data_IF_468819613545
#
_entry.id   IF_468819613545
#
_cell.length_a   1.000
_cell.length_b   1.000
_cell.length_c   1.000
_cell.angle_alpha   90.00
_cell.angle_beta   90.00
_cell.angle_gamma   90.00
#
_symmetry.space_group_name_H-M   'P 1'
#
loop_
_entity.id
_entity.type
_entity.pdbx_description
1 polymer ?
#
# COMPACT_ATOMS: atom_id res chain seq x y z
N UNK A 1 17.54 18.29 17.42
CA UNK A 1 17.34 16.40 16.25
C UNK A 1 16.89 17.42 14.46
N UNK A 2 17.75 17.04 13.78
CA UNK A 2 16.52 17.27 12.47
C UNK A 2 15.58 16.67 12.18
N UNK A 3 13.85 17.01 12.32
CA UNK A 3 13.07 16.73 12.35
C UNK A 3 12.98 16.22 11.30
N UNK A 4 12.50 14.28 11.09
CA UNK A 4 12.70 13.28 10.06
C UNK A 4 11.51 13.91 9.45
N UNK A 5 11.43 14.27 7.74
CA UNK A 5 10.41 14.53 7.12
C UNK A 5 9.57 13.11 6.56
N UNK A 6 10.05 12.40 6.66
CA UNK A 6 9.49 10.44 6.89
C UNK A 6 8.09 10.34 8.03
N UNK A 7 8.60 10.94 8.84
CA UNK A 7 8.00 10.73 10.06
C UNK A 7 6.83 11.86 10.32
N UNK A 8 6.96 13.01 9.57
CA UNK A 8 6.39 14.10 9.52
C UNK A 8 5.14 13.56 8.22
N UNK A 9 5.62 12.88 7.37
CA UNK A 9 4.54 12.53 6.17
C UNK A 9 3.68 11.30 6.74
N UNK A 10 4.56 10.76 7.81
CA UNK A 10 3.35 9.55 7.93
C UNK A 10 2.50 9.95 9.09
N UNK A 11 2.81 11.08 9.85
CA UNK A 11 1.99 11.74 11.26
C UNK A 11 0.78 12.60 10.12
N UNK A 12 1.18 13.26 8.63
CA UNK A 12 -0.21 14.17 8.22
C UNK A 12 -0.85 12.94 7.51
N UNK A 13 -0.32 11.57 6.51
CA UNK A 13 -1.03 10.71 6.71
C UNK A 13 -2.16 9.80 7.83
N UNK A 14 -1.55 9.65 8.96
CA UNK A 14 -2.45 9.44 9.93
C UNK A 14 -3.93 10.23 10.63
N UNK A 15 -3.51 11.46 10.37
CA UNK A 15 -4.48 12.36 10.37
C UNK A 15 -5.38 12.84 9.68
N UNK A 16 -5.09 12.48 8.50
CA UNK A 16 -6.37 12.15 6.87
C UNK A 16 -6.37 10.99 6.88
N UNK A 17 -6.42 9.96 7.53
CA UNK A 17 -6.91 8.43 7.82
C UNK A 17 -7.52 8.63 8.92
N UNK A 18 -6.97 9.45 9.91
CA UNK A 18 -8.80 9.33 11.19
C UNK A 18 -9.58 10.24 10.68
N UNK A 19 -9.39 11.46 9.86
CA UNK A 19 -10.34 12.48 9.29
C UNK A 19 -11.72 11.53 7.94
N UNK A 20 -11.25 10.51 7.24
CA UNK A 20 -12.10 9.66 6.42
C UNK A 20 -11.94 8.64 6.99
N UNK A 21 -12.09 8.68 7.98
CA UNK A 21 -11.89 6.85 8.98
C UNK A 21 -11.97 5.90 8.08
N UNK A 22 -10.59 5.80 7.99
CA UNK A 22 -10.05 4.68 7.52
C UNK A 22 -8.91 4.26 8.66
N UNK A 23 -8.31 2.94 8.41
CA UNK A 23 -7.32 2.78 9.11
C UNK A 23 -6.24 1.74 8.04
N UNK A 24 -5.01 2.14 7.61
CA UNK A 24 -3.77 1.70 7.27
C UNK A 24 -2.82 0.20 7.68
N UNK A 25 -1.96 -0.13 7.24
CA UNK A 25 -1.27 -0.47 7.91
C UNK A 25 0.31 -0.24 7.07
N UNK A 26 1.33 0.07 8.00
CA UNK A 26 2.54 -0.05 7.96
C UNK A 26 2.99 -1.40 7.50
N UNK A 27 3.86 -1.08 6.29
CA UNK A 27 4.75 -2.72 5.71
C UNK A 27 5.95 -3.01 6.55
N UNK A 28 6.28 -4.48 6.26
CA UNK A 28 6.91 -4.80 7.11
C UNK A 28 8.48 -4.37 7.36
N UNK A 29 9.37 -3.64 6.10
CA UNK A 29 10.31 -3.00 5.71
C UNK A 29 9.63 -1.79 5.96
N UNK A 30 9.19 -0.76 5.87
CA UNK A 30 8.53 0.68 6.39
C UNK A 30 9.23 0.48 8.22
N UNK A 31 8.45 -0.62 8.70
CA UNK A 31 8.31 -0.54 10.34
C UNK A 31 9.77 -0.98 10.71
N UNK A 32 10.64 -1.62 9.82
CA UNK A 32 11.87 -2.05 9.85
C UNK A 32 13.43 -0.85 9.78
N UNK A 33 12.58 0.24 8.94
CA UNK A 33 13.18 1.36 8.90
C UNK A 33 12.67 2.54 9.98
N UNK A 34 12.06 2.16 10.40
CA UNK A 34 11.44 3.39 11.74
C UNK A 34 11.95 2.73 12.63
N UNK A 35 12.06 1.71 13.33
CA UNK A 35 12.80 1.25 14.45
C UNK A 35 14.36 1.07 14.49
N UNK A 36 15.06 0.91 13.05
CA UNK A 36 16.25 0.85 12.53
C UNK A 36 17.03 2.85 13.14
N UNK A 37 15.70 3.83 13.21
CA UNK A 37 15.38 5.17 13.34
C UNK A 37 16.56 5.65 12.11
N UNK A 38 16.34 4.93 10.62
CA UNK A 38 17.01 5.43 9.72
C UNK A 38 17.04 6.40 8.72
N UNK A 39 17.96 7.50 8.09
CA UNK A 39 17.74 9.09 8.07
C UNK A 39 17.00 9.54 7.44
N UNK A 40 16.83 8.22 6.17
CA UNK A 40 16.62 8.64 4.64
C UNK A 40 14.99 8.43 4.58
N UNK A 41 14.18 8.56 5.40
CA UNK A 41 12.84 8.30 5.22
C UNK A 41 12.34 8.92 3.81
N UNK A 42 12.62 8.73 2.90
CA UNK A 42 11.73 9.41 1.44
C UNK A 42 10.65 9.06 0.69
N UNK A 43 11.01 7.36 1.12
CA UNK A 43 9.88 6.40 0.61
C UNK A 43 9.52 5.70 1.50
N UNK A 44 8.41 5.57 1.63
CA UNK A 44 7.86 4.85 2.82
C UNK A 44 6.17 3.91 1.98
N UNK A 45 6.02 2.81 2.51
CA UNK A 45 5.03 1.66 2.29
C UNK A 45 3.87 1.25 3.24
N UNK A 46 3.09 1.39 3.19
CA UNK A 46 1.70 1.29 3.51
C UNK A 46 0.40 0.21 2.91
N UNK A 47 0.07 -0.46 3.59
CA UNK A 47 -1.14 -1.05 2.94
C UNK A 47 -2.43 0.02 3.57
N UNK A 48 -3.31 -0.26 2.30
CA UNK A 48 -4.83 0.35 2.37
C UNK A 48 -5.93 -0.47 1.72
N UNK A 49 -6.89 -1.13 2.64
CA UNK A 49 -8.19 -1.20 1.68
C UNK A 49 -8.83 -0.38 0.41
N UNK A 50 -9.33 -1.33 -0.41
CA UNK A 50 -9.16 -0.49 -1.83
C UNK A 50 -10.42 0.71 -1.89
N UNK A 51 -11.49 0.42 -1.04
CA UNK A 51 -12.52 1.41 -1.16
C UNK A 51 -12.17 2.55 -0.21
N UNK A 52 -11.39 2.72 0.91
CA UNK A 52 -10.35 3.93 1.38
C UNK A 52 -9.46 4.37 0.60
N UNK A 53 -9.04 3.65 -0.40
CA UNK A 53 -8.20 4.30 -1.64
C UNK A 53 -8.95 5.03 -2.47
N UNK A 54 -10.41 4.58 -3.06
CA UNK A 54 -11.01 5.33 -3.60
C UNK A 54 -11.71 6.73 -2.83
N UNK A 55 -11.73 6.41 -1.44
CA UNK A 55 -12.12 7.49 -0.76
C UNK A 55 -10.90 8.56 -0.92
N UNK A 56 -10.05 8.32 -0.62
CA UNK A 56 -8.60 9.26 -0.52
C UNK A 56 -8.50 9.90 -1.80
N UNK A 57 -8.18 9.06 -2.67
CA UNK A 57 -8.46 9.35 -4.02
C UNK A 57 -8.88 10.50 -4.51
N UNK A 58 -10.28 10.53 -4.16
CA UNK A 58 -10.93 11.80 -4.42
C UNK A 58 -11.50 12.96 -3.41
N UNK A 59 -10.91 12.84 -2.44
CA UNK A 59 -10.77 14.11 -1.46
C UNK A 59 -9.36 14.81 -1.68
N UNK A 60 -8.37 13.65 -1.72
CA UNK A 60 -7.31 14.40 -1.81
C UNK A 60 -6.44 13.98 -3.33
N UNK A 61 -6.86 14.13 -4.48
CA UNK A 61 -6.86 14.31 -5.57
C UNK A 61 -5.37 14.70 -6.28
N UNK A 62 -5.20 15.64 -5.39
CA UNK A 62 -3.57 16.57 -6.19
C UNK A 62 -2.71 16.40 -5.16
N UNK A 63 -2.73 15.23 -3.79
CA UNK A 63 -1.41 14.57 -3.09
C UNK A 63 -1.51 13.12 -3.50
N UNK A 64 -2.23 12.39 -4.15
CA UNK A 64 -2.67 11.49 -4.69
C UNK A 64 -2.11 10.90 -6.29
N UNK A 65 -0.73 11.16 -6.66
CA UNK A 65 -0.22 10.57 -7.80
C UNK A 65 -0.23 9.00 -7.77
N UNK A 66 0.08 9.21 -9.59
CA UNK A 66 0.52 7.54 -9.64
C UNK A 66 1.80 7.67 -10.03
N UNK A 67 3.15 7.00 -10.07
CA UNK A 67 4.20 7.00 -10.22
C UNK A 67 4.45 6.54 -11.82
N UNK A 68 4.72 7.26 -12.57
CA UNK A 68 4.61 7.11 -14.11
C UNK A 68 6.50 7.28 -14.70
N UNK A 69 7.10 7.31 -13.80
CA UNK A 69 7.99 8.32 -13.79
C UNK A 69 9.37 8.13 -14.76
N UNK A 70 9.71 6.46 -13.71
CA UNK A 70 10.92 6.02 -14.18
C UNK A 70 10.62 4.32 -14.12
N UNK A 71 11.35 3.69 -14.96
CA UNK A 71 11.52 2.00 -15.13
C UNK A 71 11.81 1.65 -13.61
N UNK A 72 12.34 1.79 -12.33
CA UNK A 72 12.44 1.75 -10.97
C UNK A 72 11.41 1.84 -10.41
N UNK A 73 10.63 3.40 -10.49
CA UNK A 73 9.80 3.25 -9.47
C UNK A 73 8.32 2.86 -9.25
N UNK A 74 7.76 2.18 -8.30
CA UNK A 74 6.86 1.03 -7.72
C UNK A 74 5.83 1.69 -8.80
N UNK A 75 4.56 0.44 -9.13
CA UNK A 75 3.68 1.20 -10.51
C UNK A 75 2.28 1.47 -9.51
N UNK A 76 2.56 1.83 -8.29
CA UNK A 76 1.46 2.33 -7.10
C UNK A 76 1.20 3.21 -7.18
N UNK A 77 -0.03 4.32 -7.12
CA UNK A 77 -0.60 5.48 -6.32
C UNK A 77 0.53 5.68 -5.16
N UNK A 78 0.56 7.02 -4.78
CA UNK A 78 1.61 7.36 -3.53
C UNK A 78 0.92 8.60 -2.84
N UNK A 79 0.84 8.95 -1.67
CA UNK A 79 0.70 10.17 -1.10
C UNK A 79 1.64 11.12 -1.11
N UNK A 80 1.96 12.43 -1.65
CA UNK A 80 3.57 12.78 -1.59
C UNK A 80 3.46 14.31 -0.83
N UNK A 81 4.15 14.27 0.16
CA UNK A 81 3.95 15.06 1.46
C UNK A 81 5.99 15.70 1.58
N UNK A 82 6.35 16.93 1.28
CA UNK A 82 7.55 17.64 2.06
C UNK A 82 8.91 16.36 1.30
N UNK A 83 8.73 16.00 0.35
CA UNK A 83 9.87 15.26 -0.76
C UNK A 83 9.79 14.08 -0.15
N UNK A 84 8.98 13.10 0.90
CA UNK A 84 8.47 11.67 0.63
C UNK A 84 7.23 11.22 -0.14
N UNK A 85 7.74 9.78 -0.27
CA UNK A 85 6.05 9.02 -0.82
C UNK A 85 5.92 8.00 -0.48
N UNK A 86 4.69 8.26 -0.01
CA UNK A 86 4.13 7.08 0.88
C UNK A 86 3.53 6.07 -0.45
N UNK A 87 3.92 5.25 -1.05
CA UNK A 87 3.16 4.01 -1.35
C UNK A 87 2.03 3.31 -1.11
N UNK A 88 1.08 3.47 -1.73
CA UNK A 88 -0.11 2.81 -1.47
C UNK A 88 -0.42 1.59 -2.04
N UNK A 89 0.12 0.55 -0.88
CA UNK A 89 -0.14 -1.36 -1.59
C UNK A 89 -1.98 -1.08 -1.06
N UNK A 90 -2.17 -1.96 -2.36
CA UNK A 90 -3.84 -2.05 -1.86
C UNK A 90 -4.12 -3.31 -1.78
N UNK A 91 -4.95 -3.42 -0.19
CA UNK A 91 -6.09 -4.95 -0.42
C UNK A 91 -7.05 -4.94 -0.44
N UNK A 92 -7.24 -5.69 -1.86
CA UNK A 92 -8.44 -5.12 -2.55
C UNK A 92 -9.37 -6.61 -2.03
N UNK A 93 -10.71 -5.80 -2.09
CA UNK A 93 -11.57 -6.94 -2.05
C UNK A 93 -11.97 -8.33 -2.99
N UNK A 94 -11.83 -9.33 -3.18
CA UNK A 94 -11.96 -9.99 -4.28
C UNK A 94 -12.62 -11.66 -3.85
N UNK A 95 -12.93 -12.41 -4.82
CA UNK A 95 -13.11 -13.91 -4.39
C UNK A 95 -11.79 -14.74 -5.23
N UNK A 96 -12.06 -16.37 -4.75
CA UNK A 96 -11.11 -17.11 -4.66
C UNK A 96 -10.86 -17.25 -6.33
N UNK A 97 -11.99 -17.47 -7.10
CA UNK A 97 -12.34 -17.54 -8.46
C UNK A 97 -11.38 -16.41 -9.46
N UNK A 98 -11.37 -15.62 -8.90
CA UNK A 98 -11.11 -14.09 -9.03
C UNK A 98 -9.40 -14.58 -9.36
N UNK A 99 -8.80 -15.02 -8.00
CA UNK A 99 -7.76 -15.00 -7.95
C UNK A 99 -7.09 -16.24 -8.17
N UNK A 100 -7.53 -17.28 -8.64
CA UNK A 100 -6.82 -18.50 -9.16
C UNK A 100 -7.26 -18.52 -10.99
N UNK A 101 -8.02 -17.68 -11.52
CA UNK A 101 -7.83 -17.60 -12.57
C UNK A 101 -6.63 -17.01 -14.13
N UNK A 102 -6.78 -17.99 -14.89
CA UNK A 102 -5.77 -18.08 -15.49
C UNK A 102 -5.65 -16.20 -16.21
N UNK A 103 -6.73 -15.80 -16.36
CA UNK A 103 -6.67 -13.94 -16.22
C UNK A 103 -6.03 -13.40 -15.68
N UNK A 104 -6.02 -13.19 -14.21
CA UNK A 104 -5.55 -12.61 -13.10
C UNK A 104 -3.95 -12.78 -13.15
N UNK A 105 -3.22 -14.47 -13.73
CA UNK A 105 -2.21 -14.42 -13.35
C UNK A 105 -1.72 -13.82 -14.87
N UNK A 106 -2.49 -14.06 -16.15
CA UNK A 106 -2.04 -13.42 -17.29
C UNK A 106 -1.47 -11.81 -17.46
N UNK A 107 -2.46 -10.92 -16.35
CA UNK A 107 -2.55 -9.42 -16.26
C UNK A 107 -1.12 -9.63 -15.37
N UNK A 108 -0.93 -10.34 -14.54
CA UNK A 108 0.05 -10.21 -13.37
C UNK A 108 1.58 -9.83 -14.21
N UNK A 109 1.89 -11.48 -15.24
CA UNK A 109 2.40 -11.74 -15.78
C UNK A 109 2.86 -10.52 -17.04
N UNK A 110 1.87 -10.25 -17.42
CA UNK A 110 1.86 -8.99 -18.29
C UNK A 110 2.67 -7.45 -17.77
N UNK A 111 2.09 -7.22 -15.96
CA UNK A 111 2.37 -6.44 -15.55
C UNK A 111 4.20 -6.42 -15.47
N UNK A 112 4.55 -7.73 -14.90
CA UNK A 112 6.06 -7.88 -14.53
C UNK A 112 6.89 -7.88 -16.10
N UNK A 113 6.40 -8.12 -17.24
CA UNK A 113 7.31 -7.69 -18.53
C UNK A 113 6.84 -6.87 -18.83
N UNK A 114 6.12 -6.01 -18.82
CA UNK A 114 5.90 -4.37 -19.22
C UNK A 114 5.55 -3.26 -18.23
N UNK A 115 6.20 -3.41 -16.92
CA UNK A 115 6.17 -2.55 -15.70
C UNK A 115 5.48 -0.67 -16.21
N UNK A 116 6.10 -0.70 -16.86
CA UNK A 116 6.31 0.98 -17.40
C UNK A 116 5.27 1.39 -18.07
N UNK A 117 4.59 0.49 -18.95
CA UNK A 117 2.89 0.53 -19.84
C UNK A 117 1.55 0.40 -19.49
N UNK A 118 1.63 -0.09 -18.38
CA UNK A 118 0.40 -0.96 -17.38
C UNK A 118 -0.08 0.26 -16.67
N UNK A 119 -1.27 0.53 -16.76
CA UNK A 119 -1.73 1.11 -15.41
C UNK A 119 -2.29 0.25 -14.99
N UNK A 120 -1.78 0.43 -13.48
CA UNK A 120 -1.88 -0.75 -12.34
C UNK A 120 -3.74 -0.67 -11.68
N UNK A 121 -3.75 0.53 -12.46
CA UNK A 121 -5.76 0.40 -12.37
C UNK A 121 -6.46 -0.83 -12.71
N UNK A 122 -6.16 -1.26 -13.97
CA UNK A 122 -6.55 -2.42 -15.09
C UNK A 122 -6.59 -3.71 -14.32
N UNK A 123 -5.40 -3.97 -13.36
CA UNK A 123 -5.05 -5.20 -12.13
C UNK A 123 -6.17 -5.03 -11.53
N UNK A 124 -6.21 -3.64 -10.50
CA UNK A 124 -7.10 -3.52 -9.87
C UNK A 124 -8.96 -4.09 -10.05
N UNK A 125 -9.39 -3.34 -11.30
CA UNK A 125 -10.70 -3.55 -11.56
C UNK A 125 -11.00 -4.95 -12.20
N UNK A 126 -9.40 -6.01 -12.24
CA UNK A 126 -10.25 -6.98 -12.81
C UNK A 126 -10.01 -7.94 -11.41
N UNK A 127 -9.29 -7.45 -10.11
CA UNK A 127 -9.02 -8.33 -8.98
C UNK A 127 -10.53 -8.26 -8.17
N UNK A 128 -11.01 -7.20 -8.44
CA UNK A 128 -12.29 -6.32 -7.52
C UNK A 128 -13.32 -7.15 -7.59
N UNK A 129 -14.21 -7.66 -6.69
CA UNK A 129 -15.59 -8.55 -6.27
C UNK A 129 -16.48 -7.55 -5.54
N UNK A 130 -17.36 -7.43 -6.13
CA UNK A 130 -18.98 -6.57 -5.29
C UNK A 130 -19.13 -8.19 -4.12
N UNK A 131 -18.90 -9.75 -4.43
CA UNK A 131 -19.40 -10.32 -3.39
C UNK A 131 -17.77 -11.15 -3.21
N UNK A 132 -17.43 -10.47 -2.13
CA UNK A 132 -15.58 -10.83 -2.00
C UNK A 132 -15.80 -12.03 -0.61
N UNK A 133 -15.26 -12.96 -0.53
CA UNK A 133 -14.64 -14.13 0.28
C UNK A 133 -13.52 -14.03 0.72
N UNK A 134 -12.43 -13.25 -0.48
CA UNK A 134 -11.03 -12.91 0.11
C UNK A 134 -10.82 -11.73 -0.33
N UNK A 135 -9.47 -11.20 0.46
CA UNK A 135 -8.65 -10.16 0.20
C UNK A 135 -7.68 -10.12 -0.68
N UNK A 136 -7.00 -9.76 -1.76
CA UNK A 136 -6.04 -10.06 -2.29
C UNK A 136 -4.97 -8.87 -1.91
N UNK A 137 -4.01 -9.16 -1.58
CA UNK A 137 -2.87 -8.00 -1.34
C UNK A 137 -1.80 -7.98 -2.32
N UNK A 138 -1.75 -6.56 -3.60
CA UNK A 138 -1.05 -6.73 -4.48
C UNK A 138 0.46 -6.00 -4.07
N UNK A 139 1.45 -5.79 -3.64
CA UNK A 139 2.78 -5.59 -3.77
C UNK A 139 3.90 -5.51 -4.57
N UNK A 140 5.15 -5.08 -4.28
CA UNK A 140 6.59 -5.30 -5.12
C UNK A 140 7.05 -5.89 -4.12
N UNK A 141 7.47 -7.47 -4.65
CA UNK A 141 8.91 -8.04 -4.01
C UNK A 141 9.91 -7.21 -4.19
N UNK A 142 10.70 -6.61 -2.97
CA UNK A 142 11.78 -5.90 -2.59
C UNK A 142 13.06 -6.89 -3.05
N UNK A 143 12.96 -8.34 -3.13
CA UNK A 143 13.95 -8.98 -4.06
C UNK A 143 13.91 -8.80 -5.11
N UNK A 144 12.90 -9.34 -5.71
CA UNK A 144 12.98 -9.50 -7.12
C UNK A 144 12.38 -8.77 -8.12
N UNK A 145 11.78 -7.51 -7.54
CA UNK A 145 11.25 -5.77 -8.11
C UNK A 145 10.13 -6.07 -9.10
N UNK A 146 9.34 -7.46 -8.35
CA UNK A 146 7.80 -8.42 -9.36
C UNK A 146 7.08 -7.80 -8.72
N UNK A 147 6.00 -7.48 -9.16
CA UNK A 147 4.78 -7.24 -8.91
C UNK A 147 4.22 -8.63 -7.94
N UNK A 148 3.88 -8.82 -7.10
CA UNK A 148 3.19 -10.42 -6.58
C UNK A 148 1.94 -9.54 -6.18
N UNK A 149 1.43 -11.00 -5.62
CA UNK A 149 -0.13 -11.27 -4.77
C UNK A 149 0.08 -11.97 -4.03
N UNK A 150 -0.91 -11.80 -2.83
CA UNK A 150 -1.15 -12.51 -1.68
C UNK A 150 -2.30 -12.40 -1.45
N UNK A 151 -3.17 -13.80 -1.01
CA UNK A 151 -4.28 -14.02 -0.75
C UNK A 151 -4.66 -14.10 0.66
N UNK A 152 -5.64 -13.68 1.28
CA UNK A 152 -5.88 -13.56 2.59
C UNK A 152 -7.54 -14.15 2.92
N UNK A 153 -8.39 -15.13 3.22
CA UNK A 153 -9.24 -15.30 3.68
C UNK A 153 -9.52 -14.65 5.14
N UNK A 154 -9.17 -14.42 5.80
CA UNK A 154 -9.37 -14.08 7.40
C UNK A 154 -8.66 -12.37 7.67
N UNK A 155 -8.47 -12.19 6.48
CA UNK A 155 -8.12 -10.77 7.36
C UNK A 155 -9.24 -9.75 7.60
N UNK A 156 -8.99 -8.72 8.76
CA UNK A 156 -10.05 -7.70 8.79
C UNK A 156 -9.31 -6.54 9.03
N UNK A 157 -9.70 -5.32 8.34
CA UNK A 157 -9.08 -4.56 7.94
C UNK A 157 -8.79 -3.86 9.63
N UNK A 158 -10.02 -4.00 10.05
CA UNK A 158 -10.77 -3.05 11.58
C UNK A 158 -10.05 -3.71 12.63
N UNK A 159 -9.11 -4.87 12.42
CA UNK A 159 -8.48 -5.10 13.49
C UNK A 159 -6.83 -4.78 13.05
N UNK A 160 -5.87 -4.29 13.84
CA UNK A 160 -4.71 -3.88 14.18
C UNK A 160 -3.72 -3.94 15.49
N UNK A 161 -3.22 -3.90 14.88
CA UNK A 161 -1.75 -3.59 16.18
C UNK A 161 -0.92 -2.14 15.99
N UNK A 162 -0.61 -1.61 16.95
CA UNK A 162 -0.02 -0.47 16.94
C UNK A 162 1.34 -0.75 16.84
N UNK A 163 2.21 0.05 16.10
CA UNK A 163 3.26 0.31 16.58
C UNK A 163 4.03 1.69 16.93
N UNK A 164 4.48 1.64 17.89
CA UNK A 164 4.98 2.40 19.01
C UNK A 164 6.39 2.89 18.01
N UNK A 165 6.30 3.88 18.13
CA UNK A 165 7.87 4.77 17.22
C UNK A 165 8.50 5.64 18.39
N UNK A 166 7.94 6.11 19.21
CA UNK A 166 8.47 6.96 19.81
C UNK A 166 7.19 7.62 21.64
N UNK A 167 7.40 8.10 22.16
CA UNK A 167 6.30 8.39 23.37
C UNK A 167 5.20 9.26 22.62
N UNK A 168 4.16 8.97 22.36
CA UNK A 168 3.13 9.63 22.02
C UNK A 168 2.87 9.20 20.34
N UNK A 169 3.67 8.85 19.66
CA UNK A 169 3.44 8.53 18.14
C UNK A 169 3.65 6.80 17.64
N UNK A 170 2.14 6.73 17.57
CA UNK A 170 1.78 5.56 16.96
C UNK A 170 1.44 5.49 16.00
N UNK A 171 1.70 3.81 15.26
CA UNK A 171 1.35 3.80 14.08
C UNK A 171 0.82 2.27 13.86
N UNK A 172 -0.61 2.32 13.37
CA UNK A 172 -1.48 0.90 12.95
C UNK A 172 -0.79 -0.18 11.64
N UNK A 173 -0.95 -1.40 12.42
CA UNK A 173 -0.10 -2.49 11.55
C UNK A 173 -1.03 -3.54 11.67
N UNK A 174 -0.79 -4.30 10.20
CA UNK A 174 -1.95 -5.41 10.02
C UNK A 174 -0.79 -6.52 10.28
N UNK A 175 -0.77 -7.50 11.21
CA UNK A 175 0.15 -8.43 11.95
C UNK A 175 0.28 -9.81 10.56
N UNK A 176 -0.96 -9.77 9.98
CA UNK A 176 -0.66 -10.56 8.92
C UNK A 176 -0.23 -10.17 7.42
N UNK A 177 0.44 -9.17 7.48
CA UNK A 177 0.90 -8.01 6.43
C UNK A 177 2.57 -7.96 6.84
N UNK A 178 2.54 -8.26 8.35
CA UNK A 178 4.41 -7.94 8.66
C UNK A 178 5.61 -8.62 7.83
N UNK A 179 4.75 -10.14 7.48
CA UNK A 179 6.02 -10.75 6.87
C UNK A 179 6.19 -10.85 5.14
N UNK A 180 5.24 -9.84 4.42
CA UNK A 180 5.58 -9.50 3.25
C UNK A 180 6.55 -8.41 2.81
#
# INVERSE_FOLDING_TARGET
>A
MKENNGIKALLKFDQIARNLHFTYSLLGHTKSDLKSKNINLNKLDVAIVFNDFIKLKIHYKDQILLDQESSVTSPFYYFYYLNVRIYLNLLIPSNELIFESKKIESLKNSFNKKFNKMNISNLYDAIYSDEPDVWIFIYLDNETSKLEMAKFSNINPSYYSIFEYSPGINFPYFKKLEKL
#
